data_IF_445032336635
#
_entry.id   IF_445032336635
#
_cell.length_a   1.000
_cell.length_b   1.000
_cell.length_c   1.000
_cell.angle_alpha   90.00
_cell.angle_beta   90.00
_cell.angle_gamma   90.00
#
_symmetry.space_group_name_H-M   'P 1'
#
loop_
_entity.id
_entity.type
_entity.pdbx_description
1 polymer ?
#
# COMPACT_ATOMS: atom_id res chain seq x y z
N UNK A 1 -9.35 -9.17 -5.98
CA UNK A 1 -7.67 -9.11 -5.38
C UNK A 1 -8.02 -8.62 -4.18
N UNK A 2 -7.14 -9.45 -2.90
CA UNK A 2 -6.62 -8.79 -1.60
C UNK A 2 -5.36 -8.51 -1.60
N UNK A 3 -4.76 -7.56 -1.31
CA UNK A 3 -3.41 -6.86 -1.35
C UNK A 3 -2.90 -6.75 0.02
N UNK A 4 -2.10 -7.46 0.73
CA UNK A 4 -1.63 -6.77 2.55
C UNK A 4 -0.72 -6.13 2.17
N UNK A 5 -0.49 -4.80 2.75
CA UNK A 5 0.83 -4.26 3.12
C UNK A 5 1.63 -4.12 4.48
N UNK A 6 2.28 -4.81 4.79
CA UNK A 6 2.84 -5.33 5.91
C UNK A 6 4.77 -4.81 5.88
N UNK A 7 5.01 -5.03 7.52
CA UNK A 7 6.29 -4.71 7.88
C UNK A 7 6.25 -4.99 9.53
N UNK A 8 7.31 -5.92 10.01
CA UNK A 8 7.21 -6.19 11.73
C UNK A 8 8.27 -4.64 11.49
N UNK A 9 8.40 -3.33 11.39
CA UNK A 9 8.61 -2.42 11.97
C UNK A 9 8.55 -1.26 11.24
N UNK A 10 7.91 -0.28 13.02
CA UNK A 10 7.44 1.22 11.85
C UNK A 10 8.34 2.06 11.47
N UNK A 11 7.59 2.92 10.85
CA UNK A 11 8.44 4.08 9.93
C UNK A 11 9.16 3.45 8.48
N UNK A 12 8.47 2.48 7.88
CA UNK A 12 8.98 2.06 6.84
C UNK A 12 8.05 2.95 5.31
N UNK A 13 7.09 3.43 6.10
CA UNK A 13 6.36 4.21 4.71
C UNK A 13 5.41 2.95 4.35
N UNK A 14 4.87 2.08 5.13
CA UNK A 14 3.40 1.21 4.88
C UNK A 14 2.66 2.01 4.43
N UNK A 15 1.85 2.92 5.24
CA UNK A 15 0.80 3.70 5.12
C UNK A 15 0.86 4.31 3.60
N UNK A 16 1.72 5.05 3.38
CA UNK A 16 2.29 5.62 2.15
C UNK A 16 2.55 5.16 1.14
N UNK A 17 2.84 3.65 1.42
CA UNK A 17 2.48 2.76 -0.09
C UNK A 17 1.48 2.43 -0.22
N UNK A 18 0.38 2.12 0.94
CA UNK A 18 -0.67 1.43 0.73
C UNK A 18 -1.82 2.37 0.40
N UNK A 19 -1.81 3.28 0.62
CA UNK A 19 -2.58 4.76 0.36
C UNK A 19 -2.38 5.02 -1.11
N UNK A 20 -1.11 5.12 -1.59
CA UNK A 20 -0.99 5.40 -3.03
C UNK A 20 -1.31 4.56 -4.22
N UNK A 21 -0.99 2.97 -3.31
CA UNK A 21 -1.22 1.58 -4.20
C UNK A 21 -2.62 1.60 -4.56
N UNK A 22 -3.76 2.18 -3.43
CA UNK A 22 -4.88 1.86 -3.43
C UNK A 22 -6.15 2.98 -4.62
N UNK A 23 -4.80 4.25 -4.45
CA UNK A 23 -5.18 5.05 -5.43
C UNK A 23 -5.17 4.19 -7.20
N UNK A 24 -3.41 4.00 -7.10
CA UNK A 24 -2.87 3.42 -8.36
C UNK A 24 -3.61 2.47 -8.91
N UNK A 25 -4.24 1.23 -8.00
CA UNK A 25 -4.98 0.30 -7.98
C UNK A 25 -6.28 0.94 -8.63
N UNK A 26 -7.48 1.89 -8.04
CA UNK A 26 -8.68 2.42 -8.19
C UNK A 26 -8.24 2.78 -9.80
N UNK A 27 -7.36 3.46 -10.04
CA UNK A 27 -7.11 4.01 -11.69
C UNK A 27 -6.81 2.91 -12.97
N UNK A 28 -6.43 1.67 -12.21
CA UNK A 28 -5.84 1.03 -13.67
C UNK A 28 -6.37 0.04 -13.47
N UNK A 29 -7.28 -0.57 -12.64
CA UNK A 29 -8.05 -1.96 -12.40
C UNK A 29 -9.44 -1.77 -12.01
N UNK A 30 -9.80 -0.77 -11.38
CA UNK A 30 -11.33 -0.42 -11.24
C UNK A 30 -11.41 0.16 -9.62
N UNK A 31 -12.89 -0.16 -8.83
CA UNK A 31 -12.78 0.44 -7.98
C UNK A 31 -12.63 -0.75 -6.76
N UNK A 32 -11.76 0.18 -5.77
CA UNK A 32 -10.42 0.00 -4.57
C UNK A 32 -10.98 0.03 -3.48
N UNK A 33 -10.92 -0.83 -2.37
CA UNK A 33 -11.08 -0.38 -0.73
C UNK A 33 -9.90 -0.58 -0.23
N UNK A 34 -9.34 0.86 0.42
CA UNK A 34 -8.09 0.71 1.66
C UNK A 34 -8.95 0.29 2.80
N UNK A 35 -8.45 -0.73 3.42
CA UNK A 35 -8.95 -1.11 4.49
C UNK A 35 -7.62 -0.52 6.02
N UNK A 36 -7.35 0.30 6.74
CA UNK A 36 -6.74 0.18 7.69
C UNK A 36 -7.29 -0.04 8.92
N UNK A 37 -5.71 -1.16 9.22
CA UNK A 37 -6.05 -2.07 10.42
C UNK A 37 -5.15 -1.07 11.43
N UNK A 38 -5.42 -1.12 13.10
CA UNK A 38 -4.70 -1.23 14.12
C UNK A 38 -4.80 0.48 15.19
N UNK A 39 -4.04 0.77 15.62
CA UNK A 39 -4.80 1.80 16.74
C UNK A 39 -4.84 3.26 16.48
N UNK A 40 -3.92 3.79 15.28
CA UNK A 40 -3.71 4.89 15.05
C UNK A 40 -4.30 5.27 13.37
N UNK A 41 -5.41 5.78 13.29
CA UNK A 41 -6.09 5.91 11.63
C UNK A 41 -5.48 7.50 10.83
N UNK A 42 -4.28 6.68 10.33
CA UNK A 42 -3.36 7.70 9.42
C UNK A 42 -3.89 7.96 8.30
N UNK A 43 -3.76 6.79 7.37
CA UNK A 43 -4.09 5.81 6.30
C UNK A 43 -5.35 6.79 5.91
N UNK A 44 -6.20 6.46 6.49
CA UNK A 44 -7.92 7.00 6.03
C UNK A 44 -7.60 8.24 6.29
N UNK A 45 -7.25 9.22 7.34
CA UNK A 45 -6.67 10.43 7.21
C UNK A 45 -6.04 11.02 5.96
N UNK A 46 -4.85 10.33 5.58
CA UNK A 46 -4.33 10.71 4.03
C UNK A 46 -5.65 10.34 3.17
N UNK A 47 -6.10 9.76 3.23
CA UNK A 47 -7.26 9.84 2.11
C UNK A 47 -8.48 10.23 2.04
N UNK A 48 -8.43 11.56 3.21
CA UNK A 48 -9.74 12.29 3.71
C UNK A 48 -10.96 11.61 4.16
N UNK A 49 -10.55 10.61 5.13
CA UNK A 49 -12.00 10.14 5.49
C UNK A 49 -11.95 9.59 6.71
N UNK A 50 -13.21 9.74 7.64
CA UNK A 50 -13.10 9.81 9.06
C UNK A 50 -13.00 8.36 9.73
N UNK A 51 -12.76 8.23 10.68
CA UNK A 51 -12.05 7.05 11.36
C UNK A 51 -13.19 6.65 11.99
N UNK A 52 -14.09 6.00 11.99
CA UNK A 52 -16.04 5.65 12.24
C UNK A 52 -16.15 4.39 11.98
N UNK A 53 -15.23 2.96 11.94
CA UNK A 53 -15.68 1.77 11.22
C UNK A 53 -16.96 1.75 10.14
N UNK A 54 -16.95 3.15 9.04
CA UNK A 54 -17.90 2.91 8.00
C UNK A 54 -17.10 2.93 6.68
N UNK A 55 -17.42 2.82 5.56
CA UNK A 55 -16.96 2.21 3.86
C UNK A 55 -17.28 4.36 3.82
N UNK A 56 -16.12 4.86 3.54
CA UNK A 56 -16.58 6.34 2.74
C UNK A 56 -15.84 6.15 1.47
N UNK A 57 -16.62 7.29 0.61
CA UNK A 57 -15.41 7.78 -0.91
C UNK A 57 -14.59 8.44 0.12
N UNK A 58 -13.34 8.62 -0.62
CA UNK A 58 -11.81 9.30 -0.22
C UNK A 58 -11.35 9.49 -1.28
N UNK A 59 -10.26 10.28 -1.09
CA UNK A 59 -9.57 10.89 -2.16
C UNK A 59 -8.88 9.84 -3.48
N UNK A 60 -8.96 9.78 -4.43
CA UNK A 60 -8.23 9.44 -5.92
C UNK A 60 -9.14 8.11 -6.05
N UNK A 61 -10.42 8.51 -5.53
CA UNK A 61 -11.57 7.42 -6.28
C UNK A 61 -11.72 6.15 -5.41
N UNK A 62 -10.94 6.05 -4.20
CA UNK A 62 -10.65 5.07 -3.50
C UNK A 62 -11.93 4.44 -2.51
N UNK A 63 -12.62 3.66 -2.33
CA UNK A 63 -13.18 3.34 -0.69
C UNK A 63 -12.36 3.31 0.48
N UNK A 64 -12.53 4.03 1.40
CA UNK A 64 -11.39 3.86 2.96
C UNK A 64 -12.60 3.16 3.57
N UNK A 65 -12.00 2.26 4.59
CA UNK A 65 -12.51 1.85 6.18
C UNK A 65 -11.32 2.00 7.00
N UNK A 66 -11.71 2.32 8.24
CA UNK A 66 -10.82 2.10 9.32
C UNK A 66 -11.15 0.86 10.57
N UNK A 67 -10.39 0.35 11.04
CA UNK A 67 -10.81 -0.83 11.76
C UNK A 67 -9.48 -0.88 13.18
N UNK A 68 -10.27 -0.87 14.00
CA UNK A 68 -9.07 -0.60 15.59
C UNK A 68 -7.90 -2.00 15.10
N UNK A 69 -8.53 -2.94 14.96
CA UNK A 69 -8.27 -4.45 14.90
C UNK A 69 -8.76 -5.35 13.97
N UNK A 70 -8.21 -5.97 13.22
CA UNK A 70 -8.63 -7.26 12.08
C UNK A 70 -9.71 -7.91 12.34
N UNK A 71 -10.47 -7.87 13.66
CA UNK A 71 -11.82 -9.11 14.11
C UNK A 71 -12.66 -8.99 13.07
N UNK A 72 -12.82 -8.05 12.29
CA UNK A 72 -14.20 -7.45 11.41
C UNK A 72 -13.73 -7.50 9.85
N UNK A 73 -12.73 -7.57 9.64
CA UNK A 73 -12.15 -7.40 8.50
C UNK A 73 -12.94 -8.61 7.48
N UNK A 74 -13.23 -10.06 8.18
CA UNK A 74 -13.68 -11.14 6.97
C UNK A 74 -14.73 -10.49 7.14
N UNK A 75 -15.66 -10.10 7.79
CA UNK A 75 -17.44 -9.59 7.82
C UNK A 75 -17.31 -8.44 6.52
N UNK A 76 -16.47 -6.94 6.70
CA UNK A 76 -16.39 -6.79 5.76
C UNK A 76 -15.83 -7.16 4.77
N UNK A 77 -14.76 -8.10 4.38
CA UNK A 77 -14.51 -8.44 2.88
C UNK A 77 -16.29 -9.56 2.66
N UNK A 78 -16.91 -9.90 2.98
CA UNK A 78 -17.60 -10.19 2.99
C UNK A 78 -18.84 -9.42 2.47
N UNK A 79 -19.31 -8.36 3.45
CA UNK A 79 -19.84 -7.24 3.00
C UNK A 79 -19.47 -6.67 1.68
N UNK A 80 -18.31 -6.17 1.51
CA UNK A 80 -18.14 -5.31 -0.10
C UNK A 80 -18.02 -6.95 -1.46
N UNK A 81 -17.90 -7.65 -0.74
CA UNK A 81 -18.27 -8.98 -2.29
C UNK A 81 -17.41 -8.51 -3.17
N UNK A 82 -18.57 -8.56 -4.53
CA UNK A 82 -17.95 -8.17 -5.95
C UNK A 82 -18.37 -6.96 -6.07
N UNK A 83 -17.68 -6.14 -4.78
CA UNK A 83 -18.63 -4.46 -5.52
C UNK A 83 -17.17 -3.74 -5.59
N UNK A 84 -16.14 -4.20 -5.36
CA UNK A 84 -14.67 -4.01 -5.44
C UNK A 84 -13.91 -4.54 -6.15
N UNK A 85 -12.88 -4.42 -6.82
CA UNK A 85 -12.14 -5.40 -7.92
C UNK A 85 -10.44 -5.29 -7.01
N UNK A 86 -10.45 -4.12 -6.14
CA UNK A 86 -9.18 -4.90 -5.06
C UNK A 86 -9.23 -4.63 -3.62
N UNK A 87 -8.73 -4.83 -3.13
CA UNK A 87 -8.74 -4.79 -1.33
C UNK A 87 -7.39 -3.96 -0.77
N UNK A 88 -6.92 -3.33 -0.41
CA UNK A 88 -5.56 -2.78 0.22
C UNK A 88 -5.59 -3.02 1.61
N UNK A 89 -5.51 -3.84 1.95
CA UNK A 89 -5.28 -3.75 3.96
C UNK A 89 -3.86 -3.51 4.15
N UNK A 90 -3.64 -2.49 4.69
CA UNK A 90 -2.58 -1.56 5.87
C UNK A 90 -2.49 -2.00 7.29
N UNK A 91 -1.38 -2.56 7.50
CA UNK A 91 -1.33 -3.50 8.78
C UNK A 91 -0.26 -3.06 9.34
N UNK A 92 -0.98 -2.55 10.97
CA UNK A 92 0.44 -1.77 11.66
C UNK A 92 1.85 -3.28 12.00
N UNK A 93 2.53 -2.78 12.72
CA UNK A 93 4.05 -3.66 12.26
C UNK A 93 3.34 -4.44 13.56
N UNK A 94 2.73 -4.91 14.72
CA UNK A 94 2.17 -5.80 15.45
C UNK A 94 1.11 -6.44 15.09
N UNK A 95 0.90 -6.75 14.53
CA UNK A 95 -0.40 -7.44 13.79
C UNK A 95 0.01 -8.24 12.33
N UNK A 96 0.46 -9.56 12.39
CA UNK A 96 0.78 -10.11 10.69
C UNK A 96 -0.50 -10.69 10.28
N UNK A 97 -0.28 -10.37 8.94
CA UNK A 97 -1.33 -10.41 7.87
C UNK A 97 -1.63 -12.10 8.27
N UNK A 98 -3.29 -12.63 8.20
CA UNK A 98 -3.64 -13.86 8.06
C UNK A 98 -3.21 -14.48 6.50
N UNK A 99 -3.50 -15.60 6.09
CA UNK A 99 -3.53 -16.51 5.35
C UNK A 99 -4.05 -15.92 3.77
N UNK A 100 -3.89 -16.51 2.75
CA UNK A 100 -4.79 -15.05 1.92
C UNK A 100 -4.27 -13.87 1.01
N UNK A 101 -4.61 -13.70 0.28
CA UNK A 101 -4.23 -12.67 -0.66
C UNK A 101 -2.87 -12.49 -0.63
N UNK A 102 -2.33 -11.05 -1.81
CA UNK A 102 -1.27 -11.16 -1.94
C UNK A 102 -0.26 -10.18 -0.79
N UNK A 103 0.42 -10.43 -0.36
CA UNK A 103 1.52 -10.09 0.85
C UNK A 103 2.26 -9.53 0.05
N UNK A 104 2.51 -7.96 0.02
CA UNK A 104 3.40 -7.05 -0.32
C UNK A 104 4.25 -6.12 1.15
N UNK A 105 5.19 -6.85 1.35
CA UNK A 105 6.24 -5.80 2.51
C UNK A 105 6.98 -4.90 1.78
N UNK A 106 6.80 -4.09 2.64
CA UNK A 106 7.37 -2.62 2.83
C UNK A 106 9.01 -2.56 4.03
N UNK A 107 9.75 -2.50 3.26
CA UNK A 107 10.95 -1.93 4.40
C UNK A 107 11.35 -0.55 4.05
N UNK A 108 12.22 -0.21 4.60
CA UNK A 108 13.38 0.81 4.26
C UNK A 108 14.35 0.49 4.12
N UNK A 109 15.33 1.16 3.52
CA UNK A 109 17.18 0.73 3.42
C UNK A 109 17.69 0.31 4.87
N UNK A 110 17.30 0.59 5.86
CA UNK A 110 17.96 0.30 7.14
C UNK A 110 17.24 -0.98 7.41
N UNK A 111 15.94 -1.55 6.73
CA UNK A 111 15.08 -3.00 6.74
C UNK A 111 15.77 -3.81 5.78
N UNK A 112 15.79 -3.25 4.52
CA UNK A 112 15.92 -3.81 3.20
C UNK A 112 16.11 -5.42 3.72
N UNK A 113 17.28 -5.80 4.28
CA UNK A 113 17.27 -7.07 4.29
C UNK A 113 16.19 -7.96 4.84
N UNK A 114 15.04 -7.52 5.67
CA UNK A 114 14.15 -8.50 6.29
C UNK A 114 12.86 -8.49 4.92
N UNK A 115 13.19 -8.27 3.73
CA UNK A 115 12.52 -8.47 3.32
C UNK A 115 12.32 -9.67 2.38
N UNK A 116 13.72 -10.62 2.07
CA UNK A 116 14.21 -11.67 2.12
C UNK A 116 13.05 -13.03 3.12
N UNK A 117 12.78 -12.48 4.34
CA UNK A 117 12.57 -13.41 5.29
C UNK A 117 10.80 -13.14 5.01
N UNK A 118 10.15 -13.01 3.97
CA UNK A 118 8.84 -12.56 3.79
C UNK A 118 8.62 -13.48 2.55
N UNK A 119 9.21 -14.15 1.50
CA UNK A 119 9.36 -15.22 0.55
C UNK A 119 8.60 -14.55 -0.65
N UNK A 120 7.88 -12.89 -0.21
CA UNK A 120 6.83 -12.77 -1.24
C UNK A 120 7.36 -12.78 -2.42
N UNK A 121 6.20 -12.58 -3.14
CA UNK A 121 6.55 -12.51 -4.53
C UNK A 121 7.21 -11.20 -5.36
N UNK A 122 6.38 -10.09 -4.70
CA UNK A 122 7.27 -8.47 -5.18
C UNK A 122 7.10 -7.93 -3.65
N UNK A 123 8.09 -7.49 -3.36
CA UNK A 123 8.33 -6.28 -2.08
C UNK A 123 8.73 -4.77 -2.68
N UNK A 124 8.70 -4.21 -1.51
CA UNK A 124 8.78 -2.60 -1.80
C UNK A 124 10.51 -2.48 -0.87
N UNK A 125 11.18 -1.81 -1.46
CA UNK A 125 12.36 -0.86 -0.43
C UNK A 125 11.81 0.55 -0.84
N UNK A 126 11.31 1.31 0.40
CA UNK A 126 10.78 2.33 0.38
C UNK A 126 11.90 3.27 0.93
N UNK A 127 12.32 4.37 0.87
CA UNK A 127 13.07 5.37 1.25
C UNK A 127 14.22 5.36 0.41
N UNK A 128 14.43 4.63 -0.36
CA UNK A 128 15.45 4.33 -0.58
C UNK A 128 16.71 5.80 -1.24
N UNK A 129 17.89 5.16 -0.57
CA UNK A 129 19.51 6.36 -1.47
C UNK A 129 20.26 6.19 -1.66
N UNK A 130 19.79 4.90 -2.54
CA UNK A 130 20.97 4.64 -3.41
C UNK A 130 21.37 3.55 -2.46
N UNK A 131 20.50 2.55 -2.09
CA UNK A 131 21.10 0.97 -1.14
C UNK A 131 21.34 0.20 -2.20
N UNK A 132 22.49 -0.55 -2.00
CA UNK A 132 22.73 -1.61 -3.51
C UNK A 132 21.95 -2.79 -2.32
N UNK A 133 21.19 -3.02 -2.51
CA UNK A 133 20.42 -4.25 -1.99
C UNK A 133 20.05 -4.75 -3.27
N UNK A 134 19.87 -6.60 -3.15
CA UNK A 134 19.84 -7.24 -4.00
C UNK A 134 18.76 -8.55 -3.48
N UNK A 135 17.92 -8.53 -3.57
CA UNK A 135 17.17 -9.77 -3.21
C UNK A 135 17.88 -11.25 -3.56
N UNK A 136 18.28 -11.93 -2.69
CA UNK A 136 18.63 -13.47 -3.23
C UNK A 136 17.60 -14.44 -3.60
N UNK A 137 16.29 -14.04 -3.31
CA UNK A 137 14.93 -14.42 -3.65
C UNK A 137 14.69 -14.27 -4.92
N UNK A 138 13.79 -14.90 -6.22
CA UNK A 138 13.25 -14.65 -7.14
C UNK A 138 11.80 -13.64 -7.05
N UNK A 139 11.77 -12.76 -6.06
CA UNK A 139 11.15 -11.91 -5.64
C UNK A 139 11.33 -10.07 -6.47
N UNK A 140 10.13 -9.75 -6.77
CA UNK A 140 10.63 -8.52 -7.93
C UNK A 140 10.14 -7.11 -6.48
N UNK A 141 11.17 -6.64 -6.58
CA UNK A 141 11.43 -5.79 -5.74
C UNK A 141 11.78 -3.80 -6.43
N UNK A 142 10.33 -3.29 -5.85
CA UNK A 142 10.05 -2.09 -6.23
C UNK A 142 11.10 -1.01 -5.21
N UNK A 143 11.91 -0.21 -5.97
CA UNK A 143 12.65 0.51 -5.40
C UNK A 143 11.56 2.12 -5.28
N UNK A 144 11.77 2.72 -4.03
CA UNK A 144 11.05 3.76 -4.02
C UNK A 144 11.80 4.82 -3.08
N UNK A 145 12.31 5.82 -4.07
CA UNK A 145 13.42 6.61 -3.77
C UNK A 145 12.86 7.69 -2.46
N UNK A 146 13.56 7.65 -1.36
CA UNK A 146 13.12 8.99 -0.70
C UNK A 146 13.30 10.34 -1.13
N UNK A 147 12.09 10.70 -0.74
CA UNK A 147 11.76 12.15 -1.20
C UNK A 147 11.10 13.30 -0.42
N UNK A 148 11.60 14.58 -0.24
CA UNK A 148 10.92 15.26 1.06
C UNK A 148 9.67 15.48 0.29
N UNK A 149 9.27 15.47 -1.11
CA UNK A 149 7.93 16.16 -1.12
C UNK A 149 6.88 15.01 -1.07
N UNK A 150 6.95 13.76 -0.83
CA UNK A 150 6.39 12.73 -0.12
C UNK A 150 6.36 12.19 1.21
N UNK A 151 7.73 12.99 2.07
CA UNK A 151 7.59 12.92 3.52
C UNK A 151 6.52 13.89 3.99
N UNK A 152 6.51 15.41 2.91
CA UNK A 152 5.90 16.45 3.06
C UNK A 152 4.09 16.10 3.03
N UNK A 153 3.87 15.54 1.71
CA UNK A 153 2.60 15.37 1.51
C UNK A 153 1.68 14.20 2.36
N UNK A 154 3.19 13.65 2.94
CA UNK A 154 1.95 12.50 4.20
C UNK A 154 1.92 13.18 5.30
N UNK A 155 2.87 13.95 6.02
CA UNK A 155 3.00 14.98 6.95
C UNK A 155 1.61 15.99 6.95
N UNK A 156 1.03 16.55 5.86
CA UNK A 156 0.44 17.73 5.40
C UNK A 156 -1.27 17.17 5.02
N UNK A 157 -0.75 14.84 5.42
CA UNK A 157 -2.50 14.30 5.03
C UNK A 157 -2.88 14.36 3.47
N UNK A 158 -2.00 14.39 2.83
CA UNK A 158 -2.24 14.44 1.27
C UNK A 158 -1.25 13.05 0.85
N UNK A 159 -2.36 12.22 -0.30
CA UNK A 159 -1.37 10.85 -0.93
C UNK A 159 -0.86 11.65 -1.71
N UNK A 160 0.49 11.13 -1.72
CA UNK A 160 1.74 11.63 -2.34
C UNK A 160 1.48 11.44 -3.90
N UNK A 161 1.19 10.72 -3.88
CA UNK A 161 0.25 10.04 -6.03
C UNK A 161 -0.39 11.38 -6.51
N UNK A 162 -1.40 11.96 -5.89
CA UNK A 162 -2.06 13.29 -5.98
C UNK A 162 -1.31 14.35 -6.21
N UNK A 163 -0.48 14.52 -5.71
CA UNK A 163 0.19 15.80 -5.50
C UNK A 163 0.84 15.95 -6.81
N UNK A 164 1.07 17.33 -7.65
CA UNK A 164 1.82 17.26 -8.78
C UNK A 164 3.84 17.27 -8.54
N UNK A 165 4.19 15.98 -9.34
CA UNK A 165 6.04 16.14 -8.60
C UNK A 165 6.56 17.25 -8.97
N UNK A 166 7.48 17.55 -8.02
CA UNK A 166 8.13 18.49 -7.51
C UNK A 166 9.67 18.40 -7.37
N UNK A 167 10.34 16.92 -7.97
CA UNK A 167 11.20 16.50 -7.74
C UNK A 167 11.30 15.06 -8.45
N UNK A 168 12.67 14.87 -9.15
CA UNK A 168 12.85 13.44 -9.69
C UNK A 168 12.39 12.24 -9.10
N UNK A 169 12.81 12.40 -7.61
CA UNK A 169 12.62 11.31 -6.57
C UNK A 169 11.48 11.07 -6.89
N UNK A 170 10.21 12.20 -6.40
CA UNK A 170 8.61 11.93 -6.13
C UNK A 170 8.18 11.44 -7.60
N UNK A 171 8.44 12.21 -8.50
CA UNK A 171 8.54 11.40 -10.39
C UNK A 171 8.28 10.16 -10.32
N UNK A 172 9.85 9.15 -9.68
CA UNK A 172 10.18 7.98 -9.37
C UNK A 172 9.25 7.30 -8.50
N UNK A 173 8.96 7.99 -7.20
CA UNK A 173 7.85 7.72 -6.20
C UNK A 173 6.79 7.03 -7.18
N UNK A 174 6.09 8.22 -7.95
CA UNK A 174 4.68 7.82 -8.27
C UNK A 174 4.68 7.25 -9.21
N UNK A 175 5.74 7.35 -10.14
CA UNK A 175 5.89 5.63 -11.46
C UNK A 175 6.31 4.17 -10.47
N UNK A 176 7.19 4.47 -9.72
CA UNK A 176 7.05 3.21 -8.58
C UNK A 176 5.98 2.53 -8.25
N UNK A 177 5.25 3.31 -7.92
CA UNK A 177 3.89 2.92 -7.27
C UNK A 177 2.91 2.36 -8.32
N UNK A 178 2.92 3.04 -9.68
CA UNK A 178 2.13 2.56 -10.82
C UNK A 178 2.64 1.29 -11.01
N UNK A 179 3.82 1.19 -10.96
CA UNK A 179 4.88 -0.59 -11.53
C UNK A 179 4.39 -1.33 -10.33
N UNK A 180 4.25 -0.74 -9.03
CA UNK A 180 3.92 -2.01 -7.92
C UNK A 180 2.61 -2.48 -8.64
N UNK A 181 1.47 -1.76 -8.38
CA UNK A 181 0.24 -1.75 -9.32
C UNK A 181 0.27 -2.85 -9.87
N UNK A 182 0.93 -2.35 -11.42
CA UNK A 182 0.88 -3.48 -12.17
C UNK A 182 1.16 -4.50 -12.08
N UNK A 183 2.37 -4.79 -11.57
CA UNK A 183 2.96 -6.31 -10.64
C UNK A 183 1.74 -7.14 -10.03
N UNK A 184 1.09 -6.24 -9.14
CA UNK A 184 0.19 -6.77 -8.47
C UNK A 184 -0.81 -7.06 -8.91
N UNK A 185 -1.19 -6.32 -10.01
CA UNK A 185 -2.42 -7.01 -10.75
C UNK A 185 -2.01 -8.10 -11.88
N UNK A 186 -1.34 -8.54 -11.97
CA UNK A 186 -0.10 -9.60 -13.02
C UNK A 186 -0.38 -10.30 -12.10
N UNK A 187 0.46 -10.48 -10.57
CA UNK A 187 0.54 -11.40 -10.00
C UNK A 187 -0.32 -12.13 -9.14
N UNK A 188 -2.06 -11.57 -9.21
CA UNK A 188 -3.15 -11.99 -8.74
C UNK A 188 -4.11 -12.84 -10.37
N UNK A 189 -3.18 -12.79 -11.69
CA UNK A 189 -3.40 -13.71 -12.61
C UNK A 189 -4.57 -13.06 -13.09
N UNK A 190 -5.02 -11.50 -13.19
CA UNK A 190 -5.83 -10.80 -13.38
C UNK A 190 -5.11 -10.04 -14.65
N UNK A 191 -6.07 -10.32 -15.87
CA UNK A 191 -5.82 -9.39 -17.46
C UNK A 191 -6.46 -8.13 -17.17
N UNK A 192 -5.74 -7.20 -17.47
CA UNK A 192 -6.20 -6.07 -17.48
C UNK A 192 -7.65 -5.75 -18.59
N UNK A 193 -8.70 -5.31 -17.90
CA UNK A 193 -9.86 -5.16 -18.41
C UNK A 193 -9.77 -4.22 -19.64
N UNK A 194 -10.52 -4.91 -20.66
CA UNK A 194 -10.47 -3.10 -21.90
C UNK A 194 -10.74 -2.12 -21.83
#
# INVERSE_FOLDING_TARGET
MIVQVWHSKGGTGKTTVATSLAIALSKSWGRTLYVEVGPVPVGVKILGVEADGKVHEGRGDVLAVYLEDDSQLPQLLEKVGNDVMAVVVDYPPCIKPGEGGLLVPVADWLSASTLEKTKAKVAVLNKDRGFEFKLTTASEVVKLPFSYAVERAVAEYVPPVLVRPASPEHKQFVEGIRRLADRVIELAGLKRGP
#
